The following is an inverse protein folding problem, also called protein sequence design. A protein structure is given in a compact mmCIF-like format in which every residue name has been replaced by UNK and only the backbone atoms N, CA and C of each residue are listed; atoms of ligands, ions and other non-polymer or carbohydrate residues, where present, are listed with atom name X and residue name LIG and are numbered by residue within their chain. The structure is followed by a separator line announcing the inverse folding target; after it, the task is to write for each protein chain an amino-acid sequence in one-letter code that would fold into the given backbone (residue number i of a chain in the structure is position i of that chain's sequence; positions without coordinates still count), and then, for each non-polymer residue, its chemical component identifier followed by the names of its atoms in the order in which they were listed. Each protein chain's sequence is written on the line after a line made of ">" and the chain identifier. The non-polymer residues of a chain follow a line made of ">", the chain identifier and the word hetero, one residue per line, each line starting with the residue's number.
data_IF_303654830335
#
_entry.id   IF_303654830335
#
_cell.length_a   1.000
_cell.length_b   1.000
_cell.length_c   1.000
_cell.angle_alpha   90.00
_cell.angle_beta   90.00
_cell.angle_gamma   90.00
#
_symmetry.space_group_name_H-M   'P 1'
#
loop_
_entity.id
_entity.type
_entity.pdbx_description
1 polymer ?
#
# COMPACT_ATOMS: atom_id res chain seq x y z
N UNK A 1 18.02 4.98 8.54
CA UNK A 1 18.45 4.38 8.73
C UNK A 1 20.36 4.85 8.79
N UNK A 2 21.27 4.66 10.28
CA UNK A 2 22.16 5.48 9.79
C UNK A 2 23.56 3.97 9.80
N UNK A 3 24.00 3.84 9.16
CA UNK A 3 25.29 3.12 9.22
C UNK A 3 26.72 3.40 8.71
N UNK A 4 26.73 5.02 9.17
CA UNK A 4 28.32 5.71 8.66
C UNK A 4 29.00 5.13 10.04
N UNK A 5 30.28 4.43 10.19
CA UNK A 5 30.88 3.53 11.38
C UNK A 5 30.46 2.38 11.65
N UNK A 6 29.16 1.56 11.03
CA UNK A 6 28.60 0.37 11.53
C UNK A 6 28.44 -0.90 10.49
N UNK A 7 28.65 -1.80 10.82
CA UNK A 7 28.18 -2.99 10.11
C UNK A 7 26.47 -3.04 10.13
N UNK A 8 26.07 -3.41 8.36
CA UNK A 8 25.17 -3.67 8.32
C UNK A 8 23.85 -4.67 9.31
N UNK A 9 24.56 -5.02 10.26
CA UNK A 9 23.81 -6.20 11.18
C UNK A 9 23.59 -4.97 12.27
N UNK A 10 24.38 -4.02 12.44
CA UNK A 10 23.90 -2.91 13.51
C UNK A 10 23.65 -1.57 13.27
N UNK A 11 22.40 -1.79 12.32
CA UNK A 11 21.86 -0.31 11.76
C UNK A 11 21.27 0.23 12.61
N UNK A 12 20.79 1.51 13.21
CA UNK A 12 19.86 1.70 13.99
C UNK A 12 18.83 2.88 12.73
N UNK A 13 17.42 2.21 13.22
CA UNK A 13 16.77 3.08 12.64
C UNK A 13 16.03 4.46 13.29
N UNK A 14 15.93 5.47 12.94
CA UNK A 14 15.43 6.83 13.30
C UNK A 14 13.79 6.96 13.68
N UNK A 15 13.65 7.04 14.86
CA UNK A 15 11.65 6.83 15.24
C UNK A 15 11.24 7.40 14.03
N UNK A 16 10.39 6.85 12.68
CA UNK A 16 9.60 7.96 12.47
C UNK A 16 8.13 7.97 13.25
N UNK A 17 7.83 9.21 13.59
CA UNK A 17 6.42 9.32 14.51
C UNK A 17 5.07 9.00 13.47
N UNK A 18 5.30 9.35 12.68
CA UNK A 18 3.94 8.87 11.82
C UNK A 18 3.84 7.24 11.58
N UNK A 19 5.00 6.56 11.53
CA UNK A 19 4.78 4.84 10.88
C UNK A 19 5.16 4.32 12.63
N UNK A 20 5.49 5.13 13.59
CA UNK A 20 5.72 4.39 14.71
C UNK A 20 6.21 2.78 14.84
N UNK A 21 6.06 1.80 15.45
CA UNK A 21 6.21 0.45 15.61
C UNK A 21 6.48 -0.49 13.91
N UNK A 22 5.36 0.28 12.95
CA UNK A 22 4.88 -0.20 12.04
C UNK A 22 5.70 -0.44 11.21
N UNK A 23 7.12 0.46 11.35
CA UNK A 23 7.78 0.48 10.15
C UNK A 23 9.09 -0.20 10.25
N UNK A 24 9.67 -1.11 9.45
CA UNK A 24 11.08 -1.59 9.73
C UNK A 24 11.84 -1.06 8.72
N UNK A 25 12.91 -0.83 8.50
CA UNK A 25 14.18 -1.12 6.91
C UNK A 25 14.51 -2.31 7.18
N UNK A 26 14.60 -3.12 6.26
CA UNK A 26 15.10 -4.68 5.92
C UNK A 26 16.28 -4.69 4.84
N UNK A 27 17.52 -5.14 6.00
CA UNK A 27 19.08 -4.82 4.82
C UNK A 27 18.96 -5.95 4.09
N UNK A 28 18.19 -7.03 4.18
CA UNK A 28 18.73 -8.49 3.95
C UNK A 28 17.80 -8.68 3.07
N UNK A 29 17.43 -8.02 2.17
CA UNK A 29 15.77 -8.53 0.87
C UNK A 29 17.33 -8.91 -0.29
N UNK A 30 17.02 -10.49 -0.73
CA UNK A 30 17.59 -10.09 -2.04
C UNK A 30 16.51 -10.76 -3.38
N UNK A 31 16.44 -10.50 -4.18
CA UNK A 31 17.65 -9.63 -4.78
C UNK A 31 17.31 -8.50 -5.10
N UNK A 32 17.89 -7.22 -4.78
CA UNK A 32 17.44 -6.17 -5.12
C UNK A 32 18.19 -5.32 -3.78
N UNK A 33 18.18 -5.44 -2.98
CA UNK A 33 18.83 -4.43 -1.82
C UNK A 33 18.12 -4.28 -0.46
N UNK A 34 18.16 -3.11 -0.04
CA UNK A 34 17.63 -2.82 1.27
C UNK A 34 16.46 -1.98 1.05
N UNK A 35 15.02 -2.30 2.20
CA UNK A 35 13.93 -1.35 1.79
C UNK A 35 13.09 -1.14 2.99
N UNK A 36 12.48 -0.12 2.73
CA UNK A 36 11.24 0.05 4.27
C UNK A 36 10.05 -1.06 3.96
N UNK A 37 10.00 -1.53 5.16
CA UNK A 37 9.10 -2.56 5.02
C UNK A 37 7.68 -1.96 6.19
N UNK A 38 6.64 -1.68 6.11
CA UNK A 38 5.86 -0.92 6.70
C UNK A 38 4.60 -2.26 6.64
N UNK A 39 4.10 -2.48 8.03
CA UNK A 39 2.95 -3.48 8.81
C UNK A 39 2.12 -2.95 8.75
N UNK A 40 0.90 -3.89 8.73
CA UNK A 40 -0.64 -3.35 9.16
C UNK A 40 -0.97 -1.51 8.71
N UNK A 41 -0.81 -1.93 6.72
CA UNK A 41 -1.48 -0.46 5.82
C UNK A 41 -2.42 0.18 6.21
N UNK A 42 -2.52 1.37 6.44
CA UNK A 42 -3.66 1.88 6.14
C UNK A 42 -3.96 2.84 4.87
N UNK A 43 -5.17 3.50 4.55
CA UNK A 43 -5.52 4.02 3.78
C UNK A 43 -4.51 5.65 3.78
N UNK A 44 -4.38 5.84 5.69
CA UNK A 44 -3.59 7.24 5.54
C UNK A 44 -2.03 6.89 5.31
N UNK A 45 -1.74 5.58 4.75
CA UNK A 45 -0.16 5.66 4.70
C UNK A 45 0.17 6.00 3.16
N UNK A 46 -1.44 5.77 2.28
CA UNK A 46 -0.86 6.48 1.24
C UNK A 46 -0.15 7.68 0.73
N UNK A 47 0.68 7.83 -0.16
CA UNK A 47 1.45 9.25 -0.80
C UNK A 47 2.62 8.89 -0.95
N UNK A 48 3.22 10.46 -1.14
CA UNK A 48 5.20 10.03 -1.38
C UNK A 48 6.11 9.69 -0.17
N UNK A 49 6.84 9.01 -0.57
CA UNK A 49 8.05 8.31 0.60
C UNK A 49 9.03 8.94 0.00
N UNK A 50 10.12 9.08 0.54
CA UNK A 50 11.34 9.42 0.38
C UNK A 50 12.22 8.55 1.06
N UNK A 51 13.26 7.71 -0.04
CA UNK A 51 14.58 7.49 0.66
C UNK A 51 15.45 8.35 0.22
N UNK A 52 16.68 8.69 1.09
CA UNK A 52 17.77 9.26 1.19
C UNK A 52 18.81 8.11 1.56
N UNK A 53 19.47 8.56 0.97
CA UNK A 53 21.12 8.13 0.95
C UNK A 53 22.01 9.06 0.96
N UNK A 54 22.81 9.18 2.18
CA UNK A 54 24.13 9.85 2.11
C UNK A 54 24.76 9.03 2.41
N UNK A 55 26.01 9.72 1.23
CA UNK A 55 27.04 9.04 1.28
C UNK A 55 28.79 9.73 1.54
N UNK A 56 29.71 9.14 1.72
CA UNK A 56 30.83 9.56 2.60
C UNK A 56 31.42 10.58 1.46
N UNK A 57 31.58 10.06 0.65
CA UNK A 57 32.41 11.27 -0.70
C UNK A 57 31.82 10.64 -2.29
N UNK A 58 30.29 11.13 -1.79
CA UNK A 58 29.64 11.10 -2.89
C UNK A 58 28.58 12.37 -2.31
N UNK A 59 27.53 12.69 -3.69
CA UNK A 59 26.26 13.21 -3.80
C UNK A 59 24.90 12.14 -2.95
N UNK A 60 24.75 12.86 -2.38
CA UNK A 60 23.58 12.62 -1.45
C UNK A 60 22.71 12.03 -2.10
N UNK A 61 21.86 10.79 -2.66
CA UNK A 61 20.91 10.01 -3.52
C UNK A 61 19.59 10.27 -2.82
N UNK A 62 18.53 10.75 -3.55
CA UNK A 62 17.00 11.06 -2.84
C UNK A 62 16.37 10.31 -4.24
N UNK A 63 15.37 9.26 -3.60
CA UNK A 63 14.68 8.54 -4.43
C UNK A 63 13.05 9.35 -3.97
N UNK A 64 11.99 9.14 -4.53
CA UNK A 64 10.99 9.55 -4.21
C UNK A 64 10.03 8.38 -5.06
N UNK A 65 9.19 7.81 -3.67
CA UNK A 65 8.14 6.24 -4.14
C UNK A 65 6.66 6.93 -3.65
N UNK A 66 6.06 7.00 -4.76
CA UNK A 66 4.62 6.73 -4.74
C UNK A 66 4.29 5.26 -3.98
N UNK A 67 3.62 5.35 -2.95
CA UNK A 67 2.25 4.00 -2.04
C UNK A 67 1.28 4.24 -2.69
N UNK A 68 0.25 3.45 -3.39
CA UNK A 68 -1.09 3.75 -3.38
C UNK A 68 -1.53 2.55 -2.75
N UNK A 69 -2.09 2.62 -1.64
CA UNK A 69 -3.05 1.74 -1.08
C UNK A 69 -4.24 1.70 -1.38
N UNK A 70 -4.83 0.42 -1.79
CA UNK A 70 -6.16 0.03 -2.69
C UNK A 70 -7.04 -0.94 -1.14
N UNK A 71 -8.18 -0.08 -0.91
CA UNK A 71 -8.90 -0.19 0.22
C UNK A 71 -9.59 -0.90 -0.82
N UNK A 72 -9.89 -2.14 -0.17
CA UNK A 72 -11.61 -2.85 -0.31
C UNK A 72 -12.65 -2.03 -0.23
N UNK A 73 -14.43 -2.24 -1.29
CA UNK A 73 -15.06 -1.32 -0.27
C UNK A 73 -15.88 -1.90 0.49
N UNK A 74 -16.83 -1.10 1.13
CA UNK A 74 -17.27 -1.45 2.36
C UNK A 74 -18.47 -2.92 2.52
N UNK A 75 -19.20 -2.50 1.43
CA UNK A 75 -19.66 -3.73 1.22
C UNK A 75 -20.24 -4.46 -0.30
N UNK A 76 -20.64 -4.95 -0.93
CA UNK A 76 -20.66 -5.19 -2.30
C UNK A 76 -22.31 -4.96 -2.61
N UNK A 77 -22.94 -4.34 -3.50
CA UNK A 77 -23.93 -3.47 -3.70
C UNK A 77 -24.08 -4.03 -5.40
N UNK A 78 -25.04 -4.75 -5.46
CA UNK A 78 -25.50 -5.23 -6.61
C UNK A 78 -26.63 -4.55 -7.23
N UNK A 79 -27.02 -3.59 -8.16
CA UNK A 79 -28.13 -2.88 -8.18
C UNK A 79 -28.35 -3.19 -9.68
N UNK A 80 -29.68 -3.14 -10.36
CA UNK A 80 -30.69 -3.54 -11.36
C UNK A 80 -30.53 -2.26 -12.38
N UNK A 81 -31.26 -1.94 -13.36
CA UNK A 81 -31.68 -0.84 -14.18
C UNK A 81 -32.17 -0.09 -13.74
N UNK A 82 -33.23 -0.31 -12.60
CA UNK A 82 -33.71 0.58 -11.75
C UNK A 82 -33.30 1.32 -10.90
N UNK A 83 -31.87 0.49 -10.77
CA UNK A 83 -31.41 1.20 -9.41
C UNK A 83 -31.43 0.55 -7.94
N UNK A 84 -32.04 -0.80 -7.91
CA UNK A 84 -32.33 -1.40 -6.77
C UNK A 84 -31.44 -2.01 -6.45
N UNK A 85 -31.57 -2.35 -4.72
CA UNK A 85 -30.27 -3.12 -4.23
C UNK A 85 -30.94 -4.63 -4.58
N UNK A 86 -30.37 -5.33 -5.56
CA UNK A 86 -30.48 -7.00 -5.34
C UNK A 86 -29.39 -7.57 -4.43
N UNK A 87 -29.97 -8.53 -3.96
CA UNK A 87 -29.43 -9.36 -2.93
C UNK A 87 -30.23 -11.17 -3.27
N UNK A 88 -29.08 -11.51 -3.00
CA UNK A 88 -29.50 -13.45 -2.66
C UNK A 88 -29.74 -13.39 -4.66
N UNK A 89 -30.89 -13.25 -4.15
CA UNK A 89 -31.81 -14.16 -6.21
C UNK A 89 -32.53 -12.84 -6.35
N UNK A 90 -32.73 -12.90 -7.83
CA UNK A 90 -32.96 -11.58 -8.44
C UNK A 90 -33.87 -12.27 -9.41
N UNK A 91 -35.26 -11.69 -9.75
CA UNK A 91 -36.35 -12.03 -10.61
C UNK A 91 -37.59 -12.16 -9.75
N UNK A 92 -38.70 -11.88 -10.47
CA UNK A 92 -38.91 -13.36 -11.89
C UNK A 92 -38.78 -12.62 -12.88
N UNK A 93 -37.98 -12.86 -13.95
CA UNK A 93 -37.50 -12.04 -15.19
C UNK A 93 -38.56 -12.64 -16.71
N UNK A 94 -38.72 -12.15 -17.38
CA UNK A 94 -39.63 -12.43 -18.96
C UNK A 94 -38.71 -13.22 -19.55
N UNK A 95 -38.23 -14.67 -20.13
CA UNK A 95 -38.67 -15.15 -21.19
C UNK A 95 -37.89 -13.71 -22.42
N UNK A 96 -36.22 -13.70 -22.53
CA UNK A 96 -36.19 -12.60 -23.69
C UNK A 96 -35.98 -11.38 -23.54
N UNK A 97 -36.65 -11.16 -21.91
CA UNK A 97 -35.93 -9.72 -21.61
C UNK A 97 -33.87 -9.98 -21.09
N UNK A 98 -33.25 -8.69 -21.66
CA UNK A 98 -31.95 -8.53 -21.58
C UNK A 98 -31.99 -7.88 -19.61
N UNK A 99 -31.56 -8.87 -19.12
CA UNK A 99 -31.20 -8.48 -17.47
C UNK A 99 -29.89 -7.48 -17.14
N UNK A 100 -29.55 -6.12 -16.88
CA UNK A 100 -28.77 -5.32 -16.47
C UNK A 100 -28.77 -5.38 -15.11
N UNK A 101 -27.09 -5.68 -14.72
CA UNK A 101 -26.62 -5.65 -13.46
C UNK A 101 -25.50 -5.21 -13.43
N UNK A 102 -25.64 -4.06 -12.48
CA UNK A 102 -24.43 -2.96 -12.06
C UNK A 102 -23.68 -3.37 -10.83
N UNK A 103 -22.16 -3.53 -10.31
CA UNK A 103 -21.54 -3.38 -9.25
C UNK A 103 -20.83 -2.18 -8.83
#
# INVERSE_FOLDING_TARGET
>A
VDLRNRRRDNAVHSPNTVLQNRARFDLRRRPGGSGLRIGNVWSNDDGFYRCRVDFKASPTKNSRIHLTVIVPPDSVRIVDETGEEKSSTIGPYILGQTLSLKC
#
